data_IF_388591824522
#
_entry.id   IF_388591824522
#
_cell.length_a   1.000
_cell.length_b   1.000
_cell.length_c   1.000
_cell.angle_alpha   90.00
_cell.angle_beta   90.00
_cell.angle_gamma   90.00
#
_symmetry.space_group_name_H-M   'P 1'
#
loop_
_entity.id
_entity.type
_entity.pdbx_description
1 polymer ?
#
# COMPACT_ATOMS: atom_id res chain seq x y z
N UNK A 1 58.77 25.40 25.04
CA UNK A 1 58.59 24.12 24.06
C UNK A 1 57.02 24.45 24.16
N UNK A 2 56.48 24.70 22.80
CA UNK A 2 55.34 24.93 22.49
C UNK A 2 54.30 23.54 22.55
N UNK A 3 53.29 23.48 23.22
CA UNK A 3 52.50 22.59 22.76
C UNK A 3 51.46 22.80 21.71
N UNK A 4 51.58 22.71 20.39
CA UNK A 4 50.92 22.74 19.22
C UNK A 4 49.32 21.90 19.53
N UNK A 5 48.36 22.72 19.25
CA UNK A 5 46.83 22.10 19.20
C UNK A 5 46.63 22.05 17.72
N UNK A 6 46.04 20.30 17.67
CA UNK A 6 45.98 19.94 16.43
C UNK A 6 44.99 21.20 15.63
N UNK A 7 44.86 21.39 14.19
CA UNK A 7 43.73 21.68 13.59
C UNK A 7 42.57 20.93 13.36
N UNK A 8 41.78 21.66 13.08
CA UNK A 8 40.52 21.19 12.76
C UNK A 8 39.75 20.89 11.80
N UNK A 9 40.64 20.75 10.97
CA UNK A 9 40.86 20.20 9.10
C UNK A 9 40.46 18.55 8.49
N UNK A 10 41.08 17.48 9.42
CA UNK A 10 41.29 16.59 9.50
C UNK A 10 40.50 15.33 10.09
N UNK A 11 39.12 15.59 9.52
CA UNK A 11 38.30 14.47 9.78
C UNK A 11 38.79 13.59 8.29
N UNK A 12 39.08 12.25 8.38
CA UNK A 12 39.75 11.36 7.26
C UNK A 12 37.91 11.21 7.02
N UNK A 13 37.77 11.24 5.59
CA UNK A 13 36.30 10.32 5.45
C UNK A 13 36.47 8.89 5.79
N UNK A 14 35.22 8.62 5.68
CA UNK A 14 35.05 7.29 6.75
C UNK A 14 34.77 6.09 5.43
N UNK A 15 35.93 5.41 6.56
CA UNK A 15 36.28 4.01 6.01
C UNK A 15 35.16 3.59 4.99
N UNK A 16 34.79 3.03 4.11
CA UNK A 16 34.13 1.99 3.15
C UNK A 16 33.48 0.83 3.88
N UNK A 17 32.44 0.71 5.05
CA UNK A 17 32.00 -0.27 5.90
C UNK A 17 31.25 0.48 7.31
N UNK A 18 31.63 1.62 7.60
CA UNK A 18 31.23 2.56 8.86
C UNK A 18 29.98 2.41 9.69
N UNK A 19 29.74 1.99 10.27
CA UNK A 19 27.84 2.41 10.76
C UNK A 19 27.60 3.64 10.22
N UNK A 20 28.35 5.00 10.35
CA UNK A 20 27.74 6.09 10.22
C UNK A 20 27.47 6.26 8.89
N UNK A 21 27.90 5.44 7.96
CA UNK A 21 28.20 5.16 6.41
C UNK A 21 26.67 4.69 6.40
N UNK A 22 26.29 3.60 6.70
CA UNK A 22 25.05 2.82 6.38
C UNK A 22 23.91 3.64 7.14
N UNK A 23 24.13 4.74 8.05
CA UNK A 23 23.04 5.65 8.49
C UNK A 23 22.69 6.84 7.45
N UNK A 24 23.85 7.01 7.30
CA UNK A 24 23.83 8.12 6.17
C UNK A 24 23.00 7.47 4.86
N UNK A 25 23.46 6.26 4.41
CA UNK A 25 22.71 5.76 3.51
C UNK A 25 21.27 5.77 3.57
N UNK A 26 21.17 5.35 5.17
CA UNK A 26 19.57 5.13 5.48
C UNK A 26 18.64 6.64 5.60
N UNK A 27 19.69 7.58 5.55
CA UNK A 27 19.05 8.63 5.98
C UNK A 27 18.91 9.68 4.92
N UNK A 28 19.82 9.53 3.72
CA UNK A 28 19.99 10.53 2.60
C UNK A 28 18.30 10.04 1.76
N UNK A 29 17.71 10.77 1.26
CA UNK A 29 16.26 10.31 0.13
C UNK A 29 17.02 9.31 -0.65
N UNK A 30 17.71 9.23 -1.09
CA UNK A 30 18.26 8.89 -2.26
C UNK A 30 18.43 7.43 -2.87
N UNK A 31 18.07 6.88 -1.71
CA UNK A 31 17.53 5.18 -2.01
C UNK A 31 17.37 4.36 -1.11
N UNK A 32 16.06 4.88 -0.85
CA UNK A 32 14.58 3.84 -0.29
C UNK A 32 13.72 3.09 -1.25
N UNK A 33 13.99 3.27 -2.91
CA UNK A 33 13.85 2.91 -3.61
C UNK A 33 14.07 1.68 -4.20
N UNK A 34 15.32 1.04 -3.94
CA UNK A 34 16.07 -0.26 -4.41
C UNK A 34 15.82 -1.58 -3.60
N UNK A 35 15.25 -1.33 -2.19
CA UNK A 35 14.62 -2.99 -1.86
C UNK A 35 12.87 -2.91 -1.80
N UNK A 36 12.38 -1.50 -2.54
CA UNK A 36 11.16 -2.26 -3.13
C UNK A 36 11.41 -2.40 -4.51
N UNK A 37 11.13 -3.21 -5.07
CA UNK A 37 11.62 -3.87 -6.42
C UNK A 37 10.92 -3.23 -7.29
N UNK A 38 10.94 -3.18 -9.00
CA UNK A 38 10.89 -2.27 -9.77
C UNK A 38 9.63 -2.14 -9.69
N UNK A 39 9.25 -0.60 -9.75
CA UNK A 39 7.93 0.00 -9.86
C UNK A 39 7.14 0.13 -11.14
N UNK A 40 5.99 -0.17 -11.35
CA UNK A 40 4.97 0.05 -12.36
C UNK A 40 4.06 0.66 -12.31
N UNK A 41 3.94 1.68 -12.79
CA UNK A 41 2.72 2.52 -12.95
C UNK A 41 1.64 2.08 -13.08
N UNK A 42 0.80 2.07 -12.34
CA UNK A 42 -0.91 1.59 -12.88
C UNK A 42 -1.40 2.77 -13.24
N UNK A 43 -2.49 2.17 -14.23
CA UNK A 43 -3.52 2.33 -14.94
C UNK A 43 -4.18 3.91 -14.39
N UNK A 44 -4.59 5.02 -14.64
CA UNK A 44 -5.17 6.20 -14.57
C UNK A 44 -6.15 5.49 -13.59
N UNK A 45 -7.27 4.69 -14.47
CA UNK A 45 -8.58 4.65 -14.05
C UNK A 45 -8.68 3.24 -13.25
N UNK A 46 -7.58 3.28 -12.36
CA UNK A 46 -7.60 2.41 -11.13
C UNK A 46 -7.76 3.07 -10.28
N UNK A 47 -9.14 2.74 -9.62
CA UNK A 47 -9.34 3.15 -7.90
C UNK A 47 -9.18 2.02 -6.45
N UNK A 48 -8.84 2.53 -5.89
CA UNK A 48 -8.74 1.93 -4.35
C UNK A 48 -9.87 2.37 -3.32
N UNK A 49 -10.78 1.89 -3.02
CA UNK A 49 -11.70 2.33 -1.82
C UNK A 49 -11.51 1.75 -0.79
N UNK A 50 -11.49 1.89 0.36
CA UNK A 50 -11.86 1.63 1.90
C UNK A 50 -12.99 1.87 2.16
N UNK A 51 -13.63 1.18 2.97
CA UNK A 51 -15.19 1.21 3.17
C UNK A 51 -15.35 0.78 4.65
N UNK A 52 -16.56 2.21 5.48
CA UNK A 52 -16.77 1.44 6.63
C UNK A 52 -17.55 0.19 6.87
N UNK A 53 -17.29 -0.20 8.32
CA UNK A 53 -18.08 -1.32 8.52
C UNK A 53 -19.28 -1.49 8.55
N UNK A 54 -20.05 -1.22 7.53
CA UNK A 54 -21.65 -0.98 7.60
C UNK A 54 -22.29 -2.65 6.85
N UNK A 55 -23.33 -2.76 6.96
CA UNK A 55 -24.05 -4.05 6.25
C UNK A 55 -24.32 -3.93 4.78
N UNK A 56 -23.70 -2.84 3.92
CA UNK A 56 -24.10 -2.61 2.89
C UNK A 56 -22.48 -2.92 2.40
N UNK A 57 -21.47 -2.30 2.61
CA UNK A 57 -20.23 -2.68 2.46
C UNK A 57 -19.70 -4.02 2.99
N UNK A 58 -20.33 -4.62 4.10
CA UNK A 58 -19.43 -6.23 4.01
C UNK A 58 -20.25 -7.30 3.22
N UNK A 59 -21.21 -6.65 2.11
CA UNK A 59 -21.77 -7.74 1.63
C UNK A 59 -20.80 -7.89 0.26
N UNK A 60 -19.67 -6.60 0.02
CA UNK A 60 -18.14 -6.99 -0.50
C UNK A 60 -17.74 -8.26 -0.35
N UNK A 61 -17.66 -8.94 0.86
CA UNK A 61 -16.75 -9.67 1.49
C UNK A 61 -17.22 -11.34 0.87
N UNK A 62 -18.94 -10.66 0.35
CA UNK A 62 -19.79 -12.15 -0.47
C UNK A 62 -19.81 -12.13 -1.68
N UNK A 63 -18.95 -13.52 -2.19
CA UNK A 63 -18.60 -13.46 -3.72
C UNK A 63 -19.63 -13.56 -4.35
N UNK A 64 -21.05 -14.28 -4.10
CA UNK A 64 -22.35 -14.00 -4.59
C UNK A 64 -23.07 -12.62 -4.73
N UNK A 65 -22.09 -11.71 -4.22
CA UNK A 65 -23.20 -10.40 -3.68
C UNK A 65 -22.06 -9.45 -4.36
N UNK A 66 -20.70 -9.40 -4.75
CA UNK A 66 -19.53 -8.12 -4.87
C UNK A 66 -19.38 -7.37 -5.77
N UNK A 67 -20.29 -8.42 -7.14
CA UNK A 67 -20.38 -7.41 -8.49
C UNK A 67 -21.87 -6.31 -8.34
N UNK A 68 -22.66 -6.79 -7.52
CA UNK A 68 -24.13 -6.34 -7.41
C UNK A 68 -23.77 -4.94 -6.58
N UNK A 69 -23.15 -5.69 -5.13
CA UNK A 69 -23.15 -4.67 -4.55
C UNK A 69 -21.44 -3.32 -4.92
N UNK A 70 -20.89 -3.65 -5.65
CA UNK A 70 -19.66 -2.47 -6.11
C UNK A 70 -20.61 -1.76 -7.10
N UNK A 71 -21.30 -2.19 -7.73
CA UNK A 71 -22.20 -1.34 -9.38
C UNK A 71 -22.84 -0.18 -8.24
N UNK A 72 -23.99 -0.47 -6.94
CA UNK A 72 -24.61 0.19 -6.32
C UNK A 72 -23.71 1.48 -5.78
N UNK A 73 -22.32 1.05 -5.43
CA UNK A 73 -21.22 1.42 -4.55
C UNK A 73 -20.54 2.63 -5.63
N UNK A 74 -20.74 2.36 -6.89
CA UNK A 74 -20.34 2.88 -7.96
C UNK A 74 -21.14 3.89 -8.52
N UNK A 75 -22.73 3.84 -8.35
CA UNK A 75 -23.61 4.26 -8.88
C UNK A 75 -23.79 5.39 -7.85
N UNK A 76 -23.51 5.49 -6.29
CA UNK A 76 -22.94 6.06 -5.65
C UNK A 76 -22.01 7.33 -5.84
N UNK A 77 -21.40 7.12 -6.49
CA UNK A 77 -19.94 7.70 -6.81
C UNK A 77 -18.74 7.62 -5.55
N UNK A 78 -19.32 6.15 -5.16
CA UNK A 78 -18.10 5.78 -3.41
C UNK A 78 -18.19 6.64 -2.30
N UNK A 79 -19.13 7.47 -2.42
CA UNK A 79 -19.88 8.50 -1.17
C UNK A 79 -19.64 8.26 -0.36
N UNK A 80 -19.75 6.90 0.31
CA UNK A 80 -19.79 6.36 1.48
C UNK A 80 -17.84 5.78 1.75
N UNK A 81 -17.02 5.76 0.65
CA UNK A 81 -15.74 5.25 1.26
C UNK A 81 -15.03 6.34 2.01
N UNK A 82 -14.27 5.77 2.83
CA UNK A 82 -13.76 6.39 3.89
C UNK A 82 -12.51 6.77 3.42
N UNK A 83 -12.07 6.07 2.16
CA UNK A 83 -10.81 6.35 1.91
C UNK A 83 -10.85 6.11 0.03
N UNK A 84 -10.45 7.12 -0.70
CA UNK A 84 -10.44 7.19 -2.31
C UNK A 84 -9.70 7.38 -3.02
N UNK A 85 -8.84 6.02 -3.45
CA UNK A 85 -7.35 6.29 -4.11
C UNK A 85 -7.18 6.41 -5.49
N UNK A 86 -6.92 6.84 -6.32
CA UNK A 86 -6.68 6.60 -7.63
C UNK A 86 -5.55 6.36 -7.96
N UNK A 87 -5.69 5.99 -9.65
CA UNK A 87 -3.81 5.74 -9.98
C UNK A 87 -2.80 6.07 -10.07
N UNK A 88 -3.11 7.49 -9.88
CA UNK A 88 -1.95 7.96 -9.80
C UNK A 88 -1.72 8.20 -7.97
N UNK A 89 -2.62 7.59 -7.04
CA UNK A 89 -1.85 7.32 -6.12
C UNK A 89 -1.45 6.48 -5.67
N UNK A 90 -0.84 5.38 -6.43
CA UNK A 90 -0.96 3.95 -6.80
C UNK A 90 0.36 3.68 -7.57
N UNK A 91 1.57 3.00 -7.08
CA UNK A 91 2.56 2.08 -8.02
C UNK A 91 2.44 0.72 -7.58
N UNK A 92 2.69 -0.11 -8.37
CA UNK A 92 2.84 -1.57 -8.48
C UNK A 92 3.82 -1.88 -8.25
N UNK A 93 4.56 -2.73 -7.23
CA UNK A 93 5.85 -3.34 -7.22
C UNK A 93 6.07 -4.97 -8.33
N UNK A 94 6.66 -4.86 -9.27
CA UNK A 94 6.74 -5.88 -10.17
C UNK A 94 6.88 -7.22 -9.84
N UNK A 95 7.46 -7.24 -8.20
CA UNK A 95 7.86 -9.06 -7.81
C UNK A 95 6.77 -9.10 -6.85
N UNK A 96 6.01 -8.54 -6.25
CA UNK A 96 5.05 -9.21 -5.48
C UNK A 96 3.72 -8.38 -5.54
N UNK A 97 2.57 -8.67 -5.08
CA UNK A 97 1.01 -8.32 -5.24
C UNK A 97 1.04 -7.58 -4.19
N UNK A 98 1.20 -6.12 -4.31
CA UNK A 98 1.63 -4.96 -3.71
C UNK A 98 1.63 -3.68 -4.27
N UNK A 99 1.01 -2.58 -3.58
CA UNK A 99 1.27 -1.29 -4.08
C UNK A 99 1.75 -0.57 -3.08
N UNK A 100 2.58 0.28 -3.65
CA UNK A 100 3.08 1.64 -2.85
C UNK A 100 2.26 2.80 -2.78
N UNK A 101 1.77 3.57 -1.79
CA UNK A 101 1.21 4.35 -2.03
C UNK A 101 1.66 5.81 -2.20
N UNK A 102 1.46 6.71 -2.99
CA UNK A 102 2.06 7.62 -3.25
C UNK A 102 2.40 8.90 -1.58
N UNK A 103 3.41 9.56 -1.53
CA UNK A 103 3.48 10.31 -0.96
C UNK A 103 2.23 11.16 -0.22
N UNK A 104 1.42 11.77 -0.83
CA UNK A 104 0.46 12.38 -0.60
C UNK A 104 -0.63 11.43 -0.03
N UNK A 105 -0.75 10.26 -1.12
CA UNK A 105 -2.17 9.11 -0.54
C UNK A 105 -1.49 8.47 0.49
N UNK A 106 -0.50 8.65 0.90
CA UNK A 106 0.25 7.85 2.17
C UNK A 106 -0.35 8.79 3.37
N UNK A 107 -0.29 10.50 3.41
CA UNK A 107 -0.62 11.48 4.40
C UNK A 107 -2.11 11.02 4.60
N UNK A 108 -2.59 10.81 3.52
CA UNK A 108 -4.05 10.94 3.11
C UNK A 108 -5.03 9.42 4.59
N UNK A 109 -3.82 8.67 3.83
CA UNK A 109 -4.09 7.07 4.27
C UNK A 109 -4.10 7.52 6.00
N UNK A 110 -2.80 8.00 6.43
CA UNK A 110 -2.31 7.86 7.99
C UNK A 110 -3.91 9.36 8.60
N UNK A 111 -4.14 10.32 8.18
CA UNK A 111 -4.87 11.20 8.65
C UNK A 111 -6.72 10.56 8.59
N UNK A 112 -7.12 9.74 7.78
CA UNK A 112 -8.55 8.98 8.12
C UNK A 112 -7.88 7.87 8.72
N UNK A 113 -6.59 7.20 8.68
CA UNK A 113 -6.55 6.25 10.32
C UNK A 113 -6.72 7.06 11.49
N UNK A 114 -6.68 8.16 12.12
CA UNK A 114 -7.11 8.61 13.31
C UNK A 114 -5.93 8.33 14.16
N UNK A 115 -4.33 8.08 13.97
CA UNK A 115 -4.09 7.85 14.49
C UNK A 115 -2.11 8.27 13.81
N UNK A 116 -0.99 8.80 14.70
CA UNK A 116 0.33 9.23 14.72
C UNK A 116 1.18 8.02 13.83
N UNK A 117 1.72 7.85 12.87
CA UNK A 117 2.58 7.24 12.32
C UNK A 117 2.86 5.58 13.36
N UNK A 118 3.33 5.99 14.37
CA UNK A 118 3.57 4.92 15.38
C UNK A 118 2.72 3.56 15.56
N UNK A 119 1.26 3.58 15.13
CA UNK A 119 0.16 3.35 15.43
C UNK A 119 -0.50 2.97 14.07
N UNK A 120 -0.40 2.82 12.72
CA UNK A 120 -0.91 3.01 11.86
C UNK A 120 -1.74 1.52 11.35
N UNK A 121 -1.43 0.59 12.21
CA UNK A 121 -1.90 -0.91 11.93
C UNK A 121 -3.26 -0.70 12.12
N UNK A 122 -3.86 0.09 12.84
CA UNK A 122 -5.69 -0.44 13.62
C UNK A 122 -6.53 0.20 12.78
N UNK A 123 -6.51 1.54 12.32
CA UNK A 123 -7.70 2.08 11.99
C UNK A 123 -8.66 1.54 10.72
N UNK A 124 -8.18 1.34 10.10
CA UNK A 124 -8.98 0.24 8.85
C UNK A 124 -9.00 -0.94 9.25
N UNK A 125 -8.92 -1.55 10.31
CA UNK A 125 -8.66 -2.87 10.56
C UNK A 125 -10.26 -3.34 10.50
N UNK A 126 -9.79 -4.36 9.73
CA UNK A 126 -11.09 -5.45 9.14
C UNK A 126 -12.27 -4.71 8.24
N UNK A 127 -11.90 -3.66 8.51
CA UNK A 127 -12.96 -2.65 6.79
C UNK A 127 -12.76 -3.13 5.51
N UNK A 128 -14.13 -3.02 4.38
CA UNK A 128 -14.02 -3.71 3.43
C UNK A 128 -13.54 -3.19 2.90
N UNK A 129 -12.65 -3.36 1.90
CA UNK A 129 -11.99 -2.22 0.67
C UNK A 129 -12.38 -3.20 -0.66
N UNK A 130 -12.65 -2.28 -1.85
CA UNK A 130 -12.65 -2.76 -3.26
C UNK A 130 -11.67 -2.09 -3.66
N UNK A 131 -10.23 -3.00 -5.13
CA UNK A 131 -9.79 -2.54 -6.08
C UNK A 131 -10.33 -2.83 -6.90
N UNK A 132 -10.47 -1.32 -7.98
CA UNK A 132 -11.12 -1.69 -9.14
C UNK A 132 -10.55 -1.12 -10.74
N UNK A 133 -10.34 -1.59 -11.66
CA UNK A 133 -10.15 -0.65 -12.83
C UNK A 133 -11.45 -0.81 -13.70
N UNK A 134 -10.65 0.81 -14.25
CA UNK A 134 -12.43 1.23 -15.07
C UNK A 134 -13.51 0.84 -14.29
N UNK A 135 -14.70 0.01 -14.50
CA UNK A 135 -15.94 -0.11 -13.93
C UNK A 135 -16.26 -1.61 -13.51
N UNK A 136 -14.96 -2.34 -13.17
CA UNK A 136 -14.77 -3.84 -12.82
C UNK A 136 -14.44 -3.70 -11.95
N UNK A 137 -15.01 -4.62 -10.59
CA UNK A 137 -14.28 -4.82 -9.44
C UNK A 137 -13.28 -5.93 -9.57
N UNK A 138 -11.69 -5.85 -9.63
CA UNK A 138 -11.07 -6.95 -9.34
C UNK A 138 -10.72 -7.91 -8.24
N UNK A 139 -10.75 -6.86 -7.05
CA UNK A 139 -10.62 -7.57 -5.60
C UNK A 139 -11.86 -6.85 -4.87
N UNK A 140 -11.92 -7.66 -3.88
CA UNK A 140 -12.65 -6.99 -2.57
C UNK A 140 -11.99 -8.27 -1.45
N UNK A 141 -12.22 -7.29 -0.12
CA UNK A 141 -11.88 -8.11 0.78
C UNK A 141 -11.33 -7.42 2.26
N UNK A 142 -10.44 -7.35 3.19
CA UNK A 142 -10.58 -7.01 4.35
C UNK A 142 -9.53 -6.11 4.45
N UNK A 143 -9.22 -4.82 4.73
CA UNK A 143 -7.87 -4.69 5.39
C UNK A 143 -7.30 -5.40 6.92
N UNK A 144 -6.24 -5.78 7.04
CA UNK A 144 -5.94 -6.50 8.05
C UNK A 144 -4.22 -5.95 8.86
N UNK A 145 -4.44 -6.15 9.86
CA UNK A 145 -3.25 -5.79 10.14
C UNK A 145 -1.70 -6.50 9.60
N UNK A 146 -0.43 -5.86 9.45
CA UNK A 146 0.63 -6.78 9.07
C UNK A 146 1.01 -8.45 9.90
N UNK A 147 0.89 -7.77 11.40
CA UNK A 147 0.80 -9.00 12.34
C UNK A 147 -0.46 -9.99 12.46
N UNK A 148 -1.73 -9.38 11.65
CA UNK A 148 -2.63 -10.70 11.57
C UNK A 148 -1.98 -12.10 11.22
N UNK A 149 -2.71 -13.33 11.73
CA UNK A 149 -2.49 -14.66 11.63
C UNK A 149 -3.89 -14.52 11.29
N UNK A 150 -5.05 -14.16 10.96
CA UNK A 150 -6.46 -14.39 10.80
C UNK A 150 -5.88 -15.05 9.74
N UNK A 151 -6.77 -16.66 9.34
CA UNK A 151 -6.95 -17.24 8.02
C UNK A 151 -8.63 -17.00 7.40
N UNK A 152 -8.91 -15.52 7.32
CA UNK A 152 -9.56 -15.57 6.37
C UNK A 152 -10.19 -16.43 5.31
N UNK A 153 -11.10 -16.39 4.63
CA UNK A 153 -11.76 -17.22 3.26
C UNK A 153 -11.78 -16.05 2.38
N UNK A 154 -10.91 -14.47 2.27
CA UNK A 154 -11.29 -13.97 1.44
C UNK A 154 -9.76 -12.89 1.41
N UNK A 155 -9.32 -12.30 0.05
CA UNK A 155 -8.61 -11.49 -0.06
C UNK A 155 -8.19 -10.49 1.66
N UNK A 156 -7.47 -10.51 1.63
CA UNK A 156 -6.72 -9.61 2.59
C UNK A 156 -5.42 -8.52 2.34
N UNK A 157 -5.84 -6.97 2.36
CA UNK A 157 -4.85 -6.22 2.33
C UNK A 157 -4.18 -5.72 3.43
N UNK A 158 -2.88 -6.34 3.78
CA UNK A 158 -1.71 -5.63 4.57
C UNK A 158 -1.30 -4.25 4.62
N UNK A 159 -1.07 -3.82 5.62
CA UNK A 159 -1.05 -2.70 5.66
C UNK A 159 0.82 -2.15 6.39
N UNK A 160 1.74 -1.80 5.68
CA UNK A 160 2.79 -1.06 6.76
C UNK A 160 3.70 0.05 6.22
N UNK A 161 4.15 0.87 7.12
CA UNK A 161 5.02 1.29 6.27
C UNK A 161 5.98 1.52 5.67
N UNK A 162 6.88 2.02 4.76
CA UNK A 162 7.93 2.00 4.30
C UNK A 162 9.03 3.22 4.18
N UNK A 163 9.66 3.52 4.83
CA UNK A 163 9.99 5.12 4.51
C UNK A 163 9.43 6.04 4.13
N UNK A 164 8.17 6.70 5.13
CA UNK A 164 7.33 7.37 5.21
C UNK A 164 5.60 7.15 3.86
N UNK A 165 5.89 5.93 3.28
CA UNK A 165 5.01 5.69 2.73
C UNK A 165 3.95 4.17 3.06
N UNK A 166 2.80 4.19 2.33
CA UNK A 166 2.48 3.20 3.00
C UNK A 166 2.53 2.07 1.44
N UNK A 167 2.80 0.37 2.30
CA UNK A 167 2.52 -0.72 1.40
C UNK A 167 1.37 -1.23 1.54
N UNK A 168 0.74 -1.58 0.24
CA UNK A 168 0.02 -2.09 0.49
C UNK A 168 -0.15 -3.69 0.24
N UNK A 169 0.05 -4.83 1.06
CA UNK A 169 0.33 -6.31 0.12
C UNK A 169 -1.15 -7.09 0.23
N UNK A 170 -1.60 -7.59 -0.67
CA UNK A 170 -2.91 -8.35 -0.79
C UNK A 170 -2.30 -9.87 -1.29
N UNK A 171 -3.04 -10.45 -0.29
CA UNK A 171 -2.81 -11.86 0.42
C UNK A 171 -4.22 -12.72 0.57
N UNK A 172 -4.21 -13.73 0.39
CA UNK A 172 -4.97 -14.88 0.57
C UNK A 172 -4.21 -16.52 1.01
N UNK A 173 -5.16 -16.94 1.87
CA UNK A 173 -4.88 -18.58 2.16
C UNK A 173 -5.40 -19.54 1.10
N UNK A 174 -6.70 -18.84 0.60
CA UNK A 174 -7.29 -19.73 -0.57
C UNK A 174 -6.77 -19.72 -2.25
N UNK A 175 -6.43 -20.66 -2.57
CA UNK A 175 -5.42 -20.67 -3.74
C UNK A 175 -5.99 -20.22 -5.22
N UNK A 176 -7.56 -20.55 -5.21
CA UNK A 176 -8.21 -19.38 -6.51
C UNK A 176 -7.83 -18.26 -6.19
N UNK A 177 -8.31 -17.52 -4.94
CA UNK A 177 -8.07 -16.00 -4.92
C UNK A 177 -6.66 -15.49 -4.90
N UNK A 178 -5.42 -16.32 -5.00
CA UNK A 178 -4.34 -16.16 -4.91
C UNK A 178 -4.36 -15.75 -6.74
N UNK A 179 -4.38 -16.49 -7.50
CA UNK A 179 -4.26 -16.44 -8.64
C UNK A 179 -5.60 -14.88 -9.23
N UNK A 180 -6.93 -15.16 -8.68
CA UNK A 180 -6.95 -13.52 -8.68
C UNK A 180 -6.56 -12.38 -8.09
N UNK A 181 -5.57 -12.50 -7.61
CA UNK A 181 -4.79 -11.61 -6.78
C UNK A 181 -4.05 -11.10 -8.15
N UNK A 182 -3.24 -12.20 -8.44
CA UNK A 182 -1.70 -12.05 -9.70
C UNK A 182 -2.81 -11.58 -10.75
N UNK A 183 -3.91 -11.88 -11.32
CA UNK A 183 -4.33 -11.49 -12.34
C UNK A 183 -4.84 -10.19 -12.45
N UNK A 184 -5.74 -9.56 -10.85
CA UNK A 184 -5.62 -8.26 -10.77
C UNK A 184 -4.42 -7.25 -10.87
N UNK A 185 -3.44 -7.77 -10.03
CA UNK A 185 -1.94 -6.85 -10.27
C UNK A 185 -1.54 -7.17 -11.74
N UNK A 186 -1.60 -7.95 -12.81
CA UNK A 186 -1.05 -8.22 -13.76
C UNK A 186 -2.27 -6.86 -14.73
N UNK A 187 -3.55 -6.74 -14.04
CA UNK A 187 -4.79 -5.88 -14.78
C UNK A 187 -4.28 -4.63 -14.65
N UNK A 188 -3.54 -4.49 -13.36
CA UNK A 188 -3.63 -2.62 -12.99
C UNK A 188 -2.46 -2.15 -13.46
N UNK A 189 -1.57 -2.81 -14.17
CA UNK A 189 -0.06 -2.40 -14.88
C UNK A 189 -0.28 -2.54 -16.53
N UNK A 190 -1.37 -3.54 -17.15
CA UNK A 190 -0.96 -4.07 -18.31
C UNK A 190 -2.73 -3.63 -19.00
N UNK A 191 -2.27 -2.79 -19.81
CA UNK A 191 -3.70 -1.94 -20.89
C UNK A 191 -3.88 -3.28 -21.38
N UNK A 192 -4.83 -4.45 -20.85
CA UNK A 192 -5.29 -5.02 -21.55
C UNK A 192 -6.26 -4.27 -22.76
N UNK A 193 -6.27 -4.51 -23.52
CA UNK A 193 -7.05 -3.99 -25.08
C UNK A 193 -8.63 -4.80 -25.03
N UNK A 194 -9.66 -3.56 -24.75
CA UNK A 194 -11.08 -4.08 -24.96
C UNK A 194 -11.60 -5.10 -25.71
#
# INVERSE_FOLDING_TARGET
MSHERPDPGDLAPPRPGSISRRLLDWLTPSRPLRALGQLRAVRADARLNIYPIDASSLRLLDPERVHYTFQMLRESGFRQSQLDLTGADLAQLSLQPALLLSPLASARWLAVADRALSAATFAFMFQPFTLAVSNECLLSGRVVPMASRSRLSCCTLRVSEVSQRMLLQFQSHDPDLRQDIDQAMFALTNPTAA
#
